data_IF_346835143716
#
_entry.id   IF_346835143716
#
_cell.length_a   1.000
_cell.length_b   1.000
_cell.length_c   1.000
_cell.angle_alpha   90.00
_cell.angle_beta   90.00
_cell.angle_gamma   90.00
#
_symmetry.space_group_name_H-M   'P 1'
#
loop_
_entity.id
_entity.type
_entity.pdbx_description
1 polymer ?
#
# COMPACT_ATOMS: atom_id res chain seq x y z
N UNK A 1 -32.68 -3.09 12.26
CA UNK A 1 -31.44 -4.30 11.04
C UNK A 1 -30.73 -2.86 10.71
N UNK A 2 -29.34 -2.68 11.10
CA UNK A 2 -27.90 -2.69 10.61
C UNK A 2 -27.58 -2.06 9.24
N UNK A 3 -27.55 -1.45 8.17
CA UNK A 3 -27.46 -1.14 7.12
C UNK A 3 -25.43 -1.10 7.05
N UNK A 4 -25.10 -0.36 5.93
CA UNK A 4 -23.72 -1.20 5.50
C UNK A 4 -23.01 -0.50 4.22
N UNK A 5 -21.86 -0.20 4.58
CA UNK A 5 -20.62 0.53 3.94
C UNK A 5 -18.87 0.40 3.21
N UNK A 6 -18.92 0.16 2.57
CA UNK A 6 -17.00 0.16 2.18
C UNK A 6 -16.55 1.25 2.83
N UNK A 7 -15.34 1.45 2.25
CA UNK A 7 -14.00 1.40 3.40
C UNK A 7 -13.74 2.97 3.98
N UNK A 8 -14.62 3.20 4.93
CA UNK A 8 -14.24 4.33 5.91
C UNK A 8 -13.14 3.75 7.34
N UNK A 9 -12.02 3.64 6.80
CA UNK A 9 -10.90 3.17 7.69
C UNK A 9 -10.91 3.92 9.06
N UNK A 10 -11.01 4.60 8.57
CA UNK A 10 -11.31 6.04 9.58
C UNK A 10 -12.21 6.49 10.47
N UNK A 11 -13.67 5.84 10.32
CA UNK A 11 -14.71 5.90 11.15
C UNK A 11 -15.57 5.07 11.77
N UNK A 12 -15.38 3.47 10.81
CA UNK A 12 -16.29 2.57 10.99
C UNK A 12 -15.68 1.43 12.11
N UNK A 13 -14.05 0.96 12.37
CA UNK A 13 -13.48 0.54 13.10
C UNK A 13 -14.05 0.93 14.26
N UNK A 14 -13.40 2.47 14.36
CA UNK A 14 -13.65 2.95 15.64
C UNK A 14 -14.98 4.00 16.03
N UNK A 15 -15.87 3.66 14.94
CA UNK A 15 -17.24 4.04 15.32
C UNK A 15 -17.92 3.49 16.83
N UNK A 16 -17.72 2.68 17.01
CA UNK A 16 -18.88 1.94 18.25
C UNK A 16 -18.05 2.35 19.89
N UNK A 17 -16.32 2.53 19.51
CA UNK A 17 -15.59 3.05 20.60
C UNK A 17 -15.90 4.68 20.49
N UNK A 18 -15.67 5.30 19.51
CA UNK A 18 -15.93 6.90 19.44
C UNK A 18 -17.83 6.97 19.74
N UNK A 19 -18.43 6.41 19.46
CA UNK A 19 -20.15 6.06 19.58
C UNK A 19 -20.24 5.88 21.61
N UNK A 20 -19.34 4.85 21.79
CA UNK A 20 -19.51 4.75 23.57
C UNK A 20 -19.30 5.92 24.48
N UNK A 21 -18.20 6.22 24.27
CA UNK A 21 -17.29 7.46 24.26
C UNK A 21 -18.16 8.91 24.68
N UNK A 22 -18.36 9.35 23.30
CA UNK A 22 -18.65 10.76 22.72
C UNK A 22 -20.48 10.76 22.68
N UNK A 23 -20.78 9.55 22.37
CA UNK A 23 -21.86 9.79 22.12
C UNK A 23 -22.66 9.71 20.06
N UNK A 24 -22.93 9.23 19.57
CA UNK A 24 -22.84 8.69 17.91
C UNK A 24 -23.17 10.59 17.55
N UNK A 25 -24.66 11.07 17.84
CA UNK A 25 -24.82 12.31 17.39
C UNK A 25 -23.33 13.75 17.81
N UNK A 26 -22.76 13.17 18.30
CA UNK A 26 -20.98 14.28 18.84
C UNK A 26 -20.27 13.93 17.94
N UNK A 27 -19.82 12.41 18.03
CA UNK A 27 -18.65 12.00 16.89
C UNK A 27 -19.53 12.41 15.68
N UNK A 28 -20.06 11.98 15.16
CA UNK A 28 -20.67 12.58 13.75
C UNK A 28 -20.07 14.03 13.61
N UNK A 29 -20.64 14.73 13.99
CA UNK A 29 -20.51 16.60 14.06
C UNK A 29 -19.32 17.01 14.11
N UNK A 30 -18.32 16.02 14.85
CA UNK A 30 -16.85 16.19 15.31
C UNK A 30 -16.10 15.72 14.02
N UNK A 31 -16.36 14.56 13.59
CA UNK A 31 -15.75 14.37 12.37
C UNK A 31 -16.36 14.76 11.12
N UNK A 32 -17.19 15.70 10.96
CA UNK A 32 -17.86 16.61 10.04
C UNK A 32 -16.45 17.98 9.89
N UNK A 33 -17.01 18.54 11.01
CA UNK A 33 -16.33 19.60 11.37
C UNK A 33 -14.57 19.45 11.35
N UNK A 34 -13.92 18.33 11.26
CA UNK A 34 -12.52 17.89 11.11
C UNK A 34 -12.53 17.70 9.76
N UNK A 35 -12.95 17.17 9.01
CA UNK A 35 -13.25 17.01 7.51
C UNK A 35 -13.19 18.50 6.84
N UNK A 36 -14.33 19.28 7.11
CA UNK A 36 -14.50 20.32 7.04
C UNK A 36 -13.11 21.55 7.10
N UNK A 37 -12.37 21.19 8.39
CA UNK A 37 -11.23 22.10 8.87
C UNK A 37 -9.73 21.40 7.83
N UNK A 38 -10.02 20.07 7.87
CA UNK A 38 -8.92 19.88 6.89
C UNK A 38 -8.73 20.18 5.08
N UNK A 39 -10.56 20.41 5.02
CA UNK A 39 -10.84 20.72 3.20
C UNK A 39 -10.68 21.98 3.53
N UNK A 40 -10.83 23.08 4.70
CA UNK A 40 -10.48 24.26 4.71
C UNK A 40 -8.86 24.37 4.35
N UNK A 41 -8.22 24.17 4.49
CA UNK A 41 -6.58 23.97 4.74
C UNK A 41 -6.47 24.25 2.99
N UNK A 42 -5.43 25.31 3.18
CA UNK A 42 -4.33 25.22 1.86
C UNK A 42 -3.93 23.39 1.47
N UNK A 43 -3.88 23.31 0.33
CA UNK A 43 -4.30 21.72 -0.16
C UNK A 43 -5.06 20.32 0.40
N UNK A 44 -5.81 21.04 1.27
CA UNK A 44 -6.86 20.58 2.14
C UNK A 44 -7.44 19.20 1.04
N UNK A 45 -8.54 20.19 -0.02
CA UNK A 45 -9.21 18.81 -1.02
C UNK A 45 -8.36 18.41 -1.61
N UNK A 46 -7.14 18.34 -2.07
CA UNK A 46 -6.19 17.59 -2.50
C UNK A 46 -6.10 16.20 -2.15
N UNK A 47 -5.35 17.12 -0.56
CA UNK A 47 -5.12 15.99 0.62
C UNK A 47 -6.55 14.72 0.61
N UNK A 48 -7.77 15.19 0.66
CA UNK A 48 -8.87 14.34 1.09
C UNK A 48 -9.19 13.34 -0.49
N UNK A 49 -8.78 14.19 -1.38
CA UNK A 49 -8.92 13.13 -2.83
C UNK A 49 -7.99 12.29 -3.21
N UNK A 50 -6.40 12.64 -2.50
CA UNK A 50 -5.16 11.59 -2.14
C UNK A 50 -5.93 10.60 -1.27
N UNK A 51 -6.37 10.71 -0.47
CA UNK A 51 -6.94 10.07 0.81
C UNK A 51 -7.71 8.83 0.06
N UNK A 52 -8.72 9.36 -0.76
CA UNK A 52 -10.08 8.75 -1.28
C UNK A 52 -9.43 7.65 -2.55
N UNK A 53 -8.14 8.36 -2.78
CA UNK A 53 -7.24 7.41 -4.28
C UNK A 53 -7.92 8.46 -5.18
N UNK A 54 -7.44 8.23 -6.83
CA UNK A 54 -7.47 9.02 -7.62
C UNK A 54 -9.08 7.86 -8.17
N UNK A 55 -9.91 8.40 -8.87
CA UNK A 55 -11.67 8.33 -9.28
C UNK A 55 -11.81 9.58 -10.44
N UNK A 56 -12.37 8.65 -11.69
CA UNK A 56 -12.90 9.84 -12.49
C UNK A 56 -14.50 9.37 -12.76
N UNK A 57 -15.27 10.82 -12.43
CA UNK A 57 -16.59 10.59 -12.28
C UNK A 57 -17.29 10.18 -13.81
N UNK A 58 -17.91 8.83 -13.69
CA UNK A 58 -18.90 8.92 -15.36
C UNK A 58 -19.42 9.87 -16.20
N UNK A 59 -19.13 10.48 -17.10
CA UNK A 59 -20.06 11.51 -17.63
C UNK A 59 -21.94 11.03 -17.59
N UNK A 60 -22.47 12.01 -17.30
CA UNK A 60 -23.99 12.46 -17.20
C UNK A 60 -24.44 11.87 -15.92
N UNK A 61 -23.60 10.59 -15.13
CA UNK A 61 -24.14 10.84 -13.61
C UNK A 61 -23.90 11.65 -12.42
N UNK A 62 -25.11 11.92 -11.96
CA UNK A 62 -25.03 12.94 -11.28
C UNK A 62 -25.51 12.25 -9.58
N UNK A 63 -24.73 12.70 -8.75
CA UNK A 63 -25.06 12.35 -7.19
C UNK A 63 -24.81 13.09 -5.96
N UNK A 64 -25.92 13.59 -5.78
CA UNK A 64 -25.92 14.68 -4.51
C UNK A 64 -26.22 14.09 -3.09
N UNK A 65 -26.78 15.45 -2.49
CA UNK A 65 -27.20 14.87 -1.34
C UNK A 65 -27.95 16.34 -0.26
N UNK A 66 -28.97 16.37 0.08
CA UNK A 66 -29.82 17.17 1.09
C UNK A 66 -28.86 17.46 2.03
N UNK A 67 -28.87 18.29 2.66
CA UNK A 67 -28.38 18.76 3.56
C UNK A 67 -29.32 20.07 4.33
N UNK A 68 -29.31 20.29 5.92
CA UNK A 68 -30.12 20.99 6.77
C UNK A 68 -29.52 22.26 6.39
N UNK A 69 -29.91 23.90 6.69
CA UNK A 69 -29.15 24.80 6.40
C UNK A 69 -28.32 24.85 7.34
N UNK A 70 -28.22 24.34 8.53
CA UNK A 70 -27.36 24.61 9.53
C UNK A 70 -26.51 23.89 9.55
N UNK A 71 -26.08 22.87 8.92
CA UNK A 71 -24.58 22.05 8.39
C UNK A 71 -24.17 23.04 6.54
N UNK A 72 -24.83 23.69 6.12
CA UNK A 72 -24.70 23.93 4.82
C UNK A 72 -23.21 24.12 4.81
N UNK A 73 -22.38 24.74 5.52
CA UNK A 73 -21.03 25.81 5.39
C UNK A 73 -20.47 24.47 5.18
N UNK A 74 -20.57 23.80 6.56
CA UNK A 74 -19.37 22.33 6.20
C UNK A 74 -19.79 21.29 4.83
N UNK A 75 -21.28 21.55 4.55
CA UNK A 75 -21.63 20.05 3.68
C UNK A 75 -21.15 20.95 2.07
N UNK A 76 -21.13 22.20 1.64
CA UNK A 76 -21.03 22.69 1.01
C UNK A 76 -19.34 22.31 0.36
N UNK A 77 -18.49 22.57 1.44
CA UNK A 77 -17.10 22.33 1.52
C UNK A 77 -16.73 21.11 1.40
N UNK A 78 -17.45 19.81 1.97
CA UNK A 78 -16.78 18.55 2.67
C UNK A 78 -17.33 17.97 1.23
N UNK A 79 -18.59 17.52 0.49
CA UNK A 79 -19.42 17.06 -0.07
C UNK A 79 -19.05 16.34 -1.57
N UNK A 80 -18.56 17.68 -2.12
CA UNK A 80 -18.12 17.83 -3.24
C UNK A 80 -16.59 17.37 -3.52
N UNK A 81 -15.98 17.45 -2.42
CA UNK A 81 -14.43 16.52 -2.43
C UNK A 81 -14.54 15.29 -1.81
N UNK A 82 -15.55 14.52 -1.81
CA UNK A 82 -16.14 13.22 -1.12
C UNK A 82 -16.96 12.48 -2.61
N UNK A 83 -17.01 13.36 -3.57
CA UNK A 83 -17.96 12.67 -4.88
C UNK A 83 -19.21 13.15 -5.29
N UNK A 84 -19.77 14.28 -4.29
CA UNK A 84 -21.17 14.84 -4.30
C UNK A 84 -21.02 15.88 -6.17
N UNK A 85 -21.98 15.67 -6.68
CA UNK A 85 -22.31 17.07 -7.72
C UNK A 85 -22.85 17.55 -7.41
N UNK A 86 -23.85 17.44 -6.43
CA UNK A 86 -25.24 18.34 -6.01
C UNK A 86 -25.15 18.41 -4.84
N UNK A 87 -25.10 19.84 -3.96
CA UNK A 87 -25.71 19.31 -2.79
C UNK A 87 -27.10 20.74 -2.66
N UNK A 88 -28.02 20.23 -1.79
CA UNK A 88 -29.07 20.81 -2.25
C UNK A 88 -29.18 21.45 -0.10
N UNK A 89 -29.70 22.25 -0.33
CA UNK A 89 -29.67 23.18 1.13
C UNK A 89 -31.02 23.66 1.68
N UNK A 90 -31.60 22.41 2.39
CA UNK A 90 -32.98 22.69 2.73
C UNK A 90 -34.24 23.00 1.26
N UNK A 91 -34.30 21.81 0.96
CA UNK A 91 -35.27 22.02 -0.36
C UNK A 91 -36.93 22.37 -0.17
N UNK A 92 -36.75 23.34 -1.08
CA UNK A 92 -38.58 23.59 -0.49
C UNK A 92 -39.07 22.73 -1.87
N UNK A 93 -38.85 21.97 -2.23
CA UNK A 93 -39.74 21.58 -3.40
C UNK A 93 -39.81 19.97 -3.37
N UNK A 94 -40.77 18.92 -3.53
CA UNK A 94 -40.59 17.91 -3.73
C UNK A 94 -39.02 16.80 -5.15
N UNK A 95 -38.30 16.90 -3.89
CA UNK A 95 -37.12 16.52 -4.37
C UNK A 95 -36.93 14.98 -4.33
N UNK A 96 -36.76 13.45 -5.29
CA UNK A 96 -36.94 12.65 -4.87
C UNK A 96 -35.59 12.17 -4.17
N UNK A 97 -35.53 11.90 -3.37
CA UNK A 97 -34.77 11.64 -2.11
C UNK A 97 -34.97 10.25 -1.69
N UNK A 98 -33.43 9.78 -1.93
CA UNK A 98 -32.98 7.94 -1.75
C UNK A 98 -32.70 8.18 -0.43
N UNK A 99 -33.36 7.56 1.10
CA UNK A 99 -33.64 7.16 1.95
C UNK A 99 -32.80 5.94 2.32
N UNK A 100 -32.67 5.31 1.31
CA UNK A 100 -31.72 3.58 1.39
C UNK A 100 -30.27 3.76 1.13
N UNK A 101 -29.98 3.07 2.02
CA UNK A 101 -28.66 3.46 2.04
C UNK A 101 -27.92 1.97 0.70
N UNK A 102 -28.65 1.28 0.35
CA UNK A 102 -27.73 0.60 -0.31
C UNK A 102 -27.30 1.06 -2.17
N UNK A 103 -26.41 0.70 -2.45
CA UNK A 103 -25.80 1.39 -3.44
C UNK A 103 -26.68 0.51 -4.72
N UNK A 104 -27.23 -0.82 -4.86
CA UNK A 104 -28.03 -0.83 -5.69
C UNK A 104 -28.81 -0.33 -5.98
N UNK A 105 -29.77 0.09 -4.85
CA UNK A 105 -31.21 1.32 -4.88
C UNK A 105 -30.61 2.23 -5.97
N UNK A 106 -29.80 3.05 -5.41
CA UNK A 106 -29.34 4.42 -6.32
C UNK A 106 -28.56 3.82 -7.46
N UNK A 107 -28.49 3.03 -7.89
CA UNK A 107 -27.45 2.60 -9.51
C UNK A 107 -28.77 2.34 -10.29
N UNK A 108 -29.93 1.75 -9.62
CA UNK A 108 -31.25 1.58 -10.12
C UNK A 108 -31.64 2.61 -10.83
N UNK A 109 -31.49 3.77 -9.58
CA UNK A 109 -32.19 4.71 -10.07
C UNK A 109 -31.96 5.80 -11.33
N UNK A 110 -30.02 5.64 -11.27
CA UNK A 110 -29.29 6.66 -12.19
C UNK A 110 -29.51 5.84 -13.53
N UNK A 111 -30.54 4.31 -13.61
CA UNK A 111 -30.58 4.17 -14.79
C UNK A 111 -31.76 4.73 -15.78
N UNK A 112 -32.41 5.62 -15.26
CA UNK A 112 -33.04 7.03 -16.09
C UNK A 112 -32.47 7.87 -16.42
N UNK A 113 -32.53 8.26 -17.97
CA UNK A 113 -31.86 9.14 -18.43
C UNK A 113 -31.80 10.46 -18.15
N UNK A 114 -30.75 11.39 -17.19
CA UNK A 114 -30.90 12.60 -16.97
C UNK A 114 -31.39 12.51 -15.16
N UNK A 115 -31.19 11.21 -14.73
CA UNK A 115 -31.74 11.22 -13.57
C UNK A 115 -30.55 11.52 -12.23
N UNK A 116 -31.00 12.88 -11.31
CA UNK A 116 -30.22 12.69 -10.02
C UNK A 116 -30.57 12.26 -9.29
N UNK A 117 -29.45 11.69 -8.43
CA UNK A 117 -29.64 10.43 -7.27
C UNK A 117 -29.25 11.55 -6.19
N UNK A 118 -29.90 12.11 -4.99
CA UNK A 118 -30.09 12.80 -3.61
C UNK A 118 -30.18 11.78 -2.65
N UNK A 119 -29.00 11.68 -1.64
CA UNK A 119 -28.78 11.33 -0.44
C UNK A 119 -29.26 11.91 0.23
N UNK A 120 -30.34 11.10 1.26
CA UNK A 120 -30.74 11.98 2.02
C UNK A 120 -30.25 11.84 3.62
N UNK A 121 -30.33 12.59 4.47
CA UNK A 121 -29.51 12.56 5.82
C UNK A 121 -29.05 11.64 6.09
N UNK A 122 -30.29 10.41 6.36
CA UNK A 122 -30.22 9.06 6.97
C UNK A 122 -29.10 8.49 6.11
N UNK A 123 -29.16 8.45 4.80
CA UNK A 123 -28.18 7.93 3.76
C UNK A 123 -26.55 7.74 4.77
N UNK A 124 -25.95 9.47 4.77
CA UNK A 124 -25.38 9.78 5.15
C UNK A 124 -24.69 9.32 6.13
N UNK A 125 -25.71 9.45 7.26
CA UNK A 125 -25.03 8.47 8.59
C UNK A 125 -25.17 7.12 8.50
N UNK A 126 -26.14 6.59 7.92
CA UNK A 126 -25.77 5.04 7.91
C UNK A 126 -24.84 4.33 6.83
N UNK A 127 -24.15 5.28 6.01
CA UNK A 127 -23.76 4.93 4.67
C UNK A 127 -22.39 5.39 4.68
N UNK A 128 -22.10 6.19 5.43
CA UNK A 128 -20.99 7.36 5.38
C UNK A 128 -20.70 8.05 4.29
N UNK A 129 -20.05 9.24 3.92
CA UNK A 129 -19.39 9.64 3.38
C UNK A 129 -19.18 9.29 1.56
N UNK A 130 -18.06 8.16 2.28
CA UNK A 130 -17.76 7.64 0.70
C UNK A 130 -19.10 7.27 -0.34
N UNK A 131 -20.56 6.87 0.13
CA UNK A 131 -21.12 6.49 -0.15
C UNK A 131 -21.47 6.93 -1.70
N UNK A 132 -21.15 8.34 -2.12
CA UNK A 132 -20.97 9.05 -3.04
C UNK A 132 -20.30 8.14 -4.39
N UNK A 133 -18.90 8.02 -4.13
CA UNK A 133 -17.96 7.78 -4.50
C UNK A 133 -18.36 6.06 -4.77
N UNK A 134 -18.57 4.96 -4.01
CA UNK A 134 -19.43 3.99 -4.31
C UNK A 134 -20.67 3.72 -5.06
N UNK A 135 -21.19 4.49 -5.17
CA UNK A 135 -22.58 4.85 -6.14
C UNK A 135 -21.97 4.81 -7.58
N UNK A 136 -20.96 5.59 -7.62
CA UNK A 136 -20.43 6.30 -8.80
C UNK A 136 -19.53 5.10 -9.31
N UNK A 137 -18.81 4.78 -8.82
CA UNK A 137 -18.05 3.59 -9.12
C UNK A 137 -18.75 2.21 -9.76
N UNK A 138 -19.83 2.03 -8.80
CA UNK A 138 -21.07 0.79 -9.25
C UNK A 138 -21.45 1.63 -10.61
N UNK A 139 -21.92 2.58 -10.70
CA UNK A 139 -23.05 3.19 -11.83
C UNK A 139 -21.90 3.92 -13.05
N UNK A 140 -20.69 3.55 -13.01
CA UNK A 140 -19.79 3.79 -13.99
C UNK A 140 -19.39 2.09 -15.13
N UNK A 141 -20.12 2.98 -16.47
CA UNK A 141 -20.00 1.96 -17.35
C UNK A 141 -18.50 1.19 -17.34
N UNK A 142 -18.23 -0.41 -17.48
CA UNK A 142 -17.35 -0.94 -17.67
C UNK A 142 -17.18 -2.29 -18.83
N UNK A 143 -16.14 -2.35 -19.40
CA UNK A 143 -15.37 -2.94 -20.35
C UNK A 143 -15.46 -4.40 -19.76
N UNK A 144 -15.49 -5.54 -20.29
CA UNK A 144 -14.67 -7.15 -20.00
C UNK A 144 -13.45 -6.72 -19.83
N UNK A 145 -13.18 -7.65 -19.11
CA UNK A 145 -11.34 -7.65 -18.88
C UNK A 145 -10.61 -8.04 -20.03
N UNK A 146 -9.51 -7.66 -20.49
CA UNK A 146 -9.30 -7.64 -21.01
C UNK A 146 -8.19 -9.02 -21.39
N UNK A 147 -8.40 -10.22 -22.03
CA UNK A 147 -7.82 -11.21 -21.45
C UNK A 147 -6.34 -11.09 -21.81
N UNK A 148 -5.21 -12.11 -21.42
CA UNK A 148 -4.12 -12.14 -21.99
C UNK A 148 -3.43 -12.50 -23.34
N UNK A 149 -4.72 -13.18 -24.05
CA UNK A 149 -4.68 -13.97 -25.17
C UNK A 149 -4.86 -12.35 -26.41
N UNK A 150 -5.28 -11.43 -25.99
CA UNK A 150 -5.32 -10.60 -27.08
C UNK A 150 -4.49 -9.39 -26.78
N UNK A 151 -3.04 -9.84 -26.29
CA UNK A 151 -2.49 -8.68 -26.30
C UNK A 151 -1.40 -8.48 -27.67
N UNK A 152 -1.41 -7.59 -28.06
CA UNK A 152 -0.82 -7.38 -29.45
C UNK A 152 0.76 -8.05 -29.63
N UNK A 153 1.36 -8.20 -30.87
CA UNK A 153 2.58 -8.98 -30.40
C UNK A 153 3.61 -7.65 -30.50
N UNK A 154 3.26 -6.60 -31.06
CA UNK A 154 4.55 -5.82 -30.99
C UNK A 154 4.63 -5.10 -29.67
N UNK A 155 5.56 -4.78 -28.90
CA UNK A 155 5.61 -4.66 -27.41
C UNK A 155 5.06 -3.14 -27.44
N UNK A 156 5.49 -2.29 -28.10
CA UNK A 156 5.44 -0.92 -27.86
C UNK A 156 3.81 -0.54 -28.30
N UNK A 157 3.05 -1.50 -28.71
CA UNK A 157 1.71 -1.19 -28.42
C UNK A 157 1.03 -2.26 -27.11
N UNK A 158 1.98 -2.56 -26.40
CA UNK A 158 1.67 -3.23 -24.74
C UNK A 158 0.66 -2.90 -23.53
N UNK A 159 -0.50 -2.73 -23.42
CA UNK A 159 -1.12 -2.12 -22.16
C UNK A 159 0.02 -1.60 -20.69
N UNK A 160 0.00 -0.54 -20.34
CA UNK A 160 0.46 -0.38 -19.52
C UNK A 160 0.75 -1.56 -17.87
N UNK A 161 0.09 -2.06 -17.74
CA UNK A 161 -0.08 -3.06 -16.84
C UNK A 161 0.79 -4.07 -17.31
N UNK A 162 0.74 -4.27 -18.64
CA UNK A 162 2.00 -5.94 -19.02
C UNK A 162 3.22 -5.36 -18.80
N UNK A 163 3.70 -3.86 -18.56
CA UNK A 163 5.21 -3.14 -18.31
C UNK A 163 5.26 -3.53 -16.70
N UNK A 164 3.78 -3.04 -16.09
CA UNK A 164 4.03 -3.21 -14.51
C UNK A 164 4.16 -4.82 -14.65
N UNK A 165 3.62 -5.80 -14.63
CA UNK A 165 3.63 -6.86 -14.31
C UNK A 165 5.75 -7.50 -14.68
N UNK A 166 5.61 -7.06 -15.56
CA UNK A 166 7.25 -7.42 -16.48
C UNK A 166 8.12 -6.55 -15.03
N UNK A 167 8.04 -5.18 -14.60
CA UNK A 167 9.06 -4.93 -13.53
C UNK A 167 8.87 -5.62 -12.36
N UNK A 168 7.49 -6.03 -11.78
CA UNK A 168 7.04 -6.96 -11.25
C UNK A 168 8.03 -8.20 -10.92
N UNK A 169 7.99 -8.88 -11.84
CA UNK A 169 8.75 -10.57 -12.31
C UNK A 169 10.43 -9.92 -12.21
N UNK A 170 10.70 -8.78 -12.78
CA UNK A 170 12.09 -8.38 -13.23
C UNK A 170 12.41 -8.15 -11.07
N UNK A 171 11.60 -7.52 -10.75
CA UNK A 171 12.37 -6.78 -8.63
C UNK A 171 12.37 -8.50 -8.42
N UNK A 172 11.09 -9.58 -9.10
CA UNK A 172 11.48 -11.00 -7.92
C UNK A 172 12.91 -11.44 -8.25
N UNK A 173 12.98 -11.82 -9.82
CA UNK A 173 13.94 -12.03 -10.33
C UNK A 173 15.38 -11.44 -9.16
N UNK A 174 15.36 -10.15 -9.15
CA UNK A 174 16.03 -9.57 -8.58
C UNK A 174 16.75 -10.26 -7.13
N UNK A 175 15.52 -10.23 -6.49
CA UNK A 175 15.54 -10.49 -5.02
C UNK A 175 16.20 -11.77 -5.26
N UNK A 176 15.08 -12.89 -5.64
CA UNK A 176 15.95 -14.22 -5.77
C UNK A 176 17.36 -14.36 -6.37
N UNK A 177 17.57 -13.59 -6.83
CA UNK A 177 19.56 -13.48 -7.58
C UNK A 177 20.35 -13.13 -6.42
N UNK A 178 19.66 -11.89 -5.76
CA UNK A 178 20.39 -11.43 -4.29
C UNK A 178 20.60 -12.23 -3.21
N UNK A 179 19.13 -13.33 -3.29
CA UNK A 179 18.95 -14.12 -1.89
C UNK A 179 20.37 -15.45 -2.10
N UNK A 180 20.36 -15.79 -3.67
CA UNK A 180 21.25 -16.79 -4.04
C UNK A 180 22.67 -16.10 -3.81
N UNK A 181 22.79 -14.96 -4.24
CA UNK A 181 24.72 -14.27 -3.80
C UNK A 181 24.68 -14.39 -2.31
N UNK A 182 24.01 -13.93 -1.58
CA UNK A 182 24.10 -13.86 -0.07
C UNK A 182 24.08 -15.67 0.19
N UNK A 183 23.65 -16.62 0.25
CA UNK A 183 23.54 -17.67 0.82
C UNK A 183 25.05 -18.80 -0.11
N UNK A 184 25.54 -17.86 -0.95
CA UNK A 184 26.03 -18.45 -1.40
C UNK A 184 27.66 -17.92 -1.61
N UNK A 185 28.65 -17.20 -2.64
CA UNK A 185 29.51 -16.43 -2.54
C UNK A 185 29.66 -15.19 -1.35
N UNK A 186 28.37 -15.10 -0.99
CA UNK A 186 27.99 -13.73 0.07
C UNK A 186 29.07 -12.46 -0.51
N UNK A 187 29.51 -12.19 -1.30
CA UNK A 187 30.97 -11.09 -2.07
C UNK A 187 30.97 -11.46 -3.19
N UNK A 188 30.83 -10.33 -4.21
CA UNK A 188 30.43 -10.14 -5.73
C UNK A 188 32.14 -9.65 -5.59
N UNK A 189 32.62 -9.74 -7.09
CA UNK A 189 33.91 -9.41 -7.51
C UNK A 189 34.24 -7.77 -7.27
N UNK A 190 32.96 -6.85 -7.20
CA UNK A 190 33.08 -5.46 -7.13
C UNK A 190 33.15 -5.17 -5.33
N UNK A 191 32.27 -6.24 -4.57
CA UNK A 191 32.25 -6.27 -3.29
C UNK A 191 33.86 -6.45 -2.83
N UNK A 192 34.70 -7.60 -3.18
CA UNK A 192 35.99 -7.79 -2.81
C UNK A 192 37.08 -6.84 -3.28
N UNK A 193 36.84 -6.39 -4.10
CA UNK A 193 37.79 -5.19 -4.80
C UNK A 193 37.46 -3.64 -4.25
N UNK A 194 36.19 -3.48 -3.31
CA UNK A 194 35.89 -2.36 -2.41
C UNK A 194 36.57 -2.30 -1.01
N UNK A 195 36.64 -3.96 -0.64
CA UNK A 195 36.64 -4.08 0.43
C UNK A 195 37.77 -4.72 0.69
N UNK A 196 38.96 -5.20 -0.21
CA UNK A 196 40.72 -5.39 -0.39
C UNK A 196 40.31 -6.81 0.51
N UNK A 197 39.63 -7.57 0.18
CA UNK A 197 38.85 -8.58 1.92
C UNK A 197 38.38 -9.88 1.06
N UNK A 198 38.06 -11.10 1.28
CA UNK A 198 37.54 -12.45 0.82
C UNK A 198 37.08 -12.32 1.78
N UNK A 199 35.70 -13.23 1.86
CA UNK A 199 34.88 -13.90 2.57
C UNK A 199 35.62 -14.51 4.27
N UNK A 200 36.53 -15.37 3.64
CA UNK A 200 38.03 -15.71 4.90
C UNK A 200 38.59 -14.84 5.52
N UNK A 201 38.51 -13.41 4.84
CA UNK A 201 39.17 -12.09 5.51
C UNK A 201 38.22 -11.81 6.48
N UNK A 202 37.17 -11.69 5.89
CA UNK A 202 35.92 -11.08 6.82
C UNK A 202 35.84 -11.77 8.28
N UNK A 203 36.10 -12.97 8.14
CA UNK A 203 35.63 -14.41 9.17
C UNK A 203 36.69 -14.13 10.12
N UNK A 204 37.95 -13.14 9.56
CA UNK A 204 39.50 -12.87 10.48
C UNK A 204 38.77 -11.45 10.86
N UNK A 205 38.27 -10.75 10.64
CA UNK A 205 37.94 -9.25 11.47
C UNK A 205 36.70 -9.84 12.67
N UNK A 206 35.64 -10.75 12.05
CA UNK A 206 34.68 -11.17 12.99
C UNK A 206 34.54 -12.08 12.73
N UNK A 207 34.37 -13.45 13.18
CA UNK A 207 33.81 -14.49 13.11
C UNK A 207 31.69 -14.81 12.55
N UNK A 208 31.25 -13.46 13.36
CA UNK A 208 30.03 -13.21 13.11
C UNK A 208 29.47 -12.43 12.13
N UNK A 209 30.65 -11.96 11.61
CA UNK A 209 30.25 -10.59 10.66
C UNK A 209 29.53 -10.96 9.03
N UNK A 210 30.17 -12.35 8.39
CA UNK A 210 29.75 -12.72 7.40
C UNK A 210 28.11 -13.79 7.84
N UNK A 211 27.47 -13.99 8.61
CA UNK A 211 26.22 -14.26 9.45
C UNK A 211 25.05 -12.69 9.08
N UNK A 212 26.18 -12.01 10.23
CA UNK A 212 25.72 -10.35 9.80
C UNK A 212 25.33 -9.35 8.54
N UNK A 213 26.41 -9.65 7.96
CA UNK A 213 26.01 -9.27 6.73
C UNK A 213 24.86 -10.08 5.73
N UNK A 214 24.66 -11.31 6.00
CA UNK A 214 23.83 -12.47 5.34
C UNK A 214 22.55 -11.84 6.00
N UNK A 215 22.36 -11.93 6.90
CA UNK A 215 21.19 -11.39 7.77
C UNK A 215 20.68 -10.22 7.05
N UNK A 216 21.26 -9.05 6.74
CA UNK A 216 20.61 -8.14 5.92
C UNK A 216 20.46 -7.88 4.58
N UNK A 217 21.31 -8.99 3.90
CA UNK A 217 20.88 -8.94 2.80
C UNK A 217 20.14 -9.91 2.48
N UNK A 218 19.75 -10.90 2.80
CA UNK A 218 18.53 -11.78 2.59
C UNK A 218 17.30 -11.34 3.29
N UNK A 219 17.24 -10.65 4.02
CA UNK A 219 16.20 -9.39 4.51
C UNK A 219 15.77 -8.12 3.54
N UNK A 220 16.84 -8.16 2.97
CA UNK A 220 16.49 -7.06 1.63
C UNK A 220 16.03 -7.71 0.64
N UNK A 221 16.99 -9.18 0.49
CA UNK A 221 16.10 -9.63 -0.36
C UNK A 221 14.75 -9.86 -0.53
N UNK A 222 14.25 -10.66 0.65
CA UNK A 222 12.88 -11.45 1.05
C UNK A 222 12.14 -9.64 0.25
N UNK A 223 12.10 -8.42 0.61
CA UNK A 223 11.86 -7.00 0.56
C UNK A 223 11.68 -7.13 -0.67
N UNK A 224 12.94 -7.28 -1.65
CA UNK A 224 12.48 -7.17 -2.96
C UNK A 224 11.58 -7.96 -3.62
N UNK A 225 11.72 -9.22 -3.32
CA UNK A 225 10.51 -10.32 -3.68
C UNK A 225 8.90 -9.74 -3.15
N UNK A 226 9.00 -9.34 -2.33
CA UNK A 226 7.85 -8.97 -1.80
C UNK A 226 7.47 -7.50 -2.22
N UNK A 227 8.09 -6.46 -3.07
CA UNK A 227 7.98 -4.86 -3.68
C UNK A 227 7.10 -6.10 -5.15
N UNK A 228 8.00 -7.23 -5.34
CA UNK A 228 8.06 -7.34 -7.22
C UNK A 228 6.74 -7.88 -6.90
N UNK A 229 5.74 -8.66 -6.03
CA UNK A 229 4.77 -9.48 -5.98
C UNK A 229 3.69 -8.13 -5.91
N UNK A 230 3.97 -7.07 -5.04
CA UNK A 230 3.33 -5.87 -5.17
C UNK A 230 2.85 -5.59 -6.23
N UNK A 231 4.34 -5.21 -7.27
CA UNK A 231 3.49 -4.39 -8.42
C UNK A 231 3.28 -5.15 -9.50
N UNK A 232 3.44 -6.67 -9.07
CA UNK A 232 2.86 -7.41 -9.84
C UNK A 232 1.29 -7.84 -10.22
N UNK A 233 0.89 -7.95 -8.56
CA UNK A 233 -0.97 -7.96 -8.22
C UNK A 233 -1.51 -6.31 -8.33
N UNK A 234 -0.46 -5.20 -8.21
CA UNK A 234 -1.29 -3.66 -8.50
C UNK A 234 -1.64 -3.44 -9.87
N UNK A 235 -0.35 -4.51 -10.80
CA UNK A 235 -0.74 -4.05 -12.28
C UNK A 235 -1.68 -5.05 -13.48
N UNK A 236 -1.77 -6.60 -12.49
CA UNK A 236 -2.54 -7.47 -12.90
C UNK A 236 -4.00 -7.35 -12.21
N UNK A 237 -4.03 -7.00 -11.02
CA UNK A 237 -5.65 -7.13 -10.77
C UNK A 237 -6.40 -5.46 -10.52
N UNK A 238 -5.39 -4.60 -10.42
CA UNK A 238 -5.32 -3.22 -10.47
C UNK A 238 -5.12 -2.36 -11.90
N UNK A 239 -4.25 -1.90 -12.57
CA UNK A 239 -4.33 -1.45 -13.54
C UNK A 239 -5.23 -1.77 -14.91
N UNK A 240 -4.60 -3.35 -15.00
CA UNK A 240 -5.10 -4.25 -16.11
C UNK A 240 -6.92 -3.93 -15.60
N UNK A 241 -7.58 -3.83 -15.03
CA UNK A 241 -8.92 -3.23 -14.45
C UNK A 241 -9.35 -2.22 -15.20
N UNK A 242 -8.37 -1.25 -15.12
CA UNK A 242 -8.70 -0.03 -15.00
C UNK A 242 -8.98 1.02 -13.72
N UNK A 243 -8.48 0.14 -12.45
CA UNK A 243 -7.96 1.13 -11.59
C UNK A 243 -7.11 2.12 -11.40
N UNK A 244 -7.88 3.26 -11.48
CA UNK A 244 -6.69 4.46 -11.39
C UNK A 244 -5.49 4.23 -10.22
N UNK A 245 -6.38 4.15 -8.85
CA UNK A 245 -5.90 4.40 -8.02
C UNK A 245 -4.62 3.34 -7.71
N UNK A 246 -4.79 1.94 -8.47
CA UNK A 246 -3.78 1.15 -8.48
C UNK A 246 -2.40 1.70 -9.21
N UNK A 247 -2.97 2.37 -10.53
CA UNK A 247 -1.70 3.24 -11.48
C UNK A 247 -0.89 4.16 -10.26
N UNK A 248 -1.57 5.04 -9.50
CA UNK A 248 -1.08 5.67 -8.70
C UNK A 248 -0.76 5.32 -7.37
N UNK A 249 -0.73 3.89 -6.78
CA UNK A 249 -0.54 3.34 -5.86
C UNK A 249 1.17 2.82 -6.12
N UNK A 250 1.54 2.13 -7.06
CA UNK A 250 2.26 1.83 -8.24
C UNK A 250 3.34 2.51 -7.94
N UNK A 251 3.03 3.87 -8.82
CA UNK A 251 3.53 5.19 -8.87
C UNK A 251 4.28 5.63 -7.72
N UNK A 252 2.76 5.83 -6.71
CA UNK A 252 3.69 6.60 -4.93
C UNK A 252 5.07 5.93 -4.91
N UNK A 253 4.73 4.80 -4.54
CA UNK A 253 5.83 3.63 -3.95
C UNK A 253 7.04 3.62 -4.98
N UNK A 254 7.06 3.52 -6.08
CA UNK A 254 8.29 3.82 -7.20
C UNK A 254 8.83 4.75 -6.98
N UNK A 255 7.86 6.26 -6.80
CA UNK A 255 8.58 7.32 -6.53
C UNK A 255 9.00 7.35 -5.60
N UNK A 256 9.29 6.32 -4.26
CA UNK A 256 9.76 6.87 -3.00
C UNK A 256 11.11 5.48 -3.44
N UNK A 257 10.91 4.37 -4.00
CA UNK A 257 11.69 3.30 -3.89
C UNK A 257 13.06 3.39 -4.80
N UNK A 258 12.62 4.38 -5.93
CA UNK A 258 13.93 4.50 -7.31
C UNK A 258 14.99 5.37 -6.30
N UNK A 259 14.67 6.64 -5.79
CA UNK A 259 15.73 7.93 -5.81
C UNK A 259 16.44 7.24 -4.49
N UNK A 260 16.00 6.17 -3.74
CA UNK A 260 16.66 5.25 -2.54
C UNK A 260 18.28 4.45 -3.29
N UNK A 261 18.09 4.43 -4.63
CA UNK A 261 19.66 4.69 -5.12
C UNK A 261 20.86 5.68 -4.86
N UNK A 262 20.49 7.19 -4.75
CA UNK A 262 21.08 8.06 -4.23
C UNK A 262 21.32 7.89 -2.79
N UNK A 263 20.76 6.80 -1.92
CA UNK A 263 21.84 6.49 -1.32
C UNK A 263 23.22 6.09 -0.74
N UNK A 264 23.14 5.15 -2.06
CA UNK A 264 24.17 4.89 -2.18
C UNK A 264 25.94 6.09 -2.73
N UNK A 265 25.19 7.09 -2.86
CA UNK A 265 26.02 8.24 -2.98
C UNK A 265 26.73 9.17 -1.71
N UNK A 266 26.10 8.95 -0.56
CA UNK A 266 26.12 9.25 0.59
C UNK A 266 27.43 8.53 1.17
N UNK A 267 27.33 6.66 1.09
CA UNK A 267 28.30 5.83 1.31
C UNK A 267 29.48 5.41 0.93
N UNK A 268 29.78 6.17 -0.76
CA UNK A 268 30.64 6.21 -1.26
C UNK A 268 31.49 4.48 -2.09
N UNK A 269 30.30 4.04 -1.85
CA UNK A 269 29.82 2.81 -2.95
C UNK A 269 28.72 2.46 -3.28
N UNK A 270 29.17 2.59 -4.57
CA UNK A 270 27.85 2.31 -5.39
C UNK A 270 27.95 0.62 -6.39
N UNK A 271 27.09 0.44 -5.87
CA UNK A 271 26.63 -1.09 -5.71
C UNK A 271 26.52 -1.34 -7.45
N UNK A 272 27.19 -1.94 -8.27
CA UNK A 272 26.91 -2.52 -9.88
C UNK A 272 25.89 -2.84 -10.34
N UNK A 273 25.15 -3.88 -9.79
CA UNK A 273 24.11 -4.41 -9.73
C UNK A 273 23.00 -4.52 -9.31
N UNK A 274 22.39 -3.55 -8.25
CA UNK A 274 21.77 -2.64 -8.05
C UNK A 274 21.43 -1.37 -8.64
N UNK A 275 22.95 -0.55 -9.45
CA UNK A 275 22.46 0.50 -10.37
C UNK A 275 22.19 -0.72 -11.80
N UNK A 276 22.61 -1.76 -11.83
CA UNK A 276 21.99 -2.35 -13.17
C UNK A 276 19.87 -2.91 -13.21
N UNK A 277 20.12 -3.34 -12.50
CA UNK A 277 18.60 -3.65 -11.72
C UNK A 277 17.42 -2.30 -11.89
N UNK A 278 18.30 -0.89 -11.07
CA UNK A 278 17.50 0.05 -11.26
C UNK A 278 17.33 0.65 -12.84
N UNK A 279 18.24 0.84 -13.24
CA UNK A 279 18.51 1.30 -14.33
C UNK A 279 17.84 0.68 -15.47
N UNK A 280 17.67 -0.60 -15.42
CA UNK A 280 16.87 -1.75 -16.32
C UNK A 280 15.24 -1.24 -16.32
N UNK A 281 14.92 -1.34 -14.54
CA UNK A 281 13.44 -1.78 -14.43
C UNK A 281 12.77 -0.12 -14.52
N UNK A 282 13.89 0.71 -14.35
CA UNK A 282 12.81 2.13 -14.54
C UNK A 282 12.36 2.54 -15.25
N UNK A 283 13.27 2.44 -17.03
CA UNK A 283 11.99 3.22 -17.72
C UNK A 283 10.85 2.12 -18.34
N UNK A 284 10.96 0.68 -17.56
CA UNK A 284 10.17 -0.08 -17.68
C UNK A 284 8.59 0.51 -16.62
N UNK A 285 9.09 0.81 -15.59
CA UNK A 285 8.22 1.44 -14.56
C UNK A 285 7.30 2.82 -15.53
N UNK A 286 8.21 3.09 -15.97
CA UNK A 286 7.73 4.44 -16.23
C UNK A 286 6.55 3.89 -17.34
N UNK A 287 7.12 3.01 -18.23
CA UNK A 287 5.70 2.94 -19.67
C UNK A 287 4.85 2.18 -18.64
N UNK A 288 4.86 1.21 -17.50
CA UNK A 288 3.63 1.03 -16.68
C UNK A 288 2.64 2.11 -16.02
N UNK A 289 3.11 3.47 -15.26
CA UNK A 289 2.59 4.61 -15.00
C UNK A 289 2.25 5.60 -16.02
N UNK A 290 2.84 5.62 -17.67
CA UNK A 290 2.87 6.88 -17.91
C UNK A 290 1.52 7.04 -18.91
N UNK A 291 0.75 5.95 -19.24
CA UNK A 291 -1.09 6.06 -19.54
C UNK A 291 -1.82 5.63 -18.43
N UNK A 292 -2.70 6.65 -18.15
CA UNK A 292 -3.85 6.21 -17.64
C UNK A 292 -4.44 4.88 -18.19
N UNK A 293 -4.99 3.73 -17.47
CA UNK A 293 -5.73 3.35 -17.29
C UNK A 293 -6.92 3.89 -18.36
N UNK A 294 -7.47 3.85 -19.74
CA UNK A 294 -8.44 4.61 -20.04
C UNK A 294 -9.82 4.05 -20.33
N UNK A 295 -9.86 2.27 -20.01
CA UNK A 295 -11.30 2.10 -20.16
C UNK A 295 -11.53 1.37 -18.65
N UNK A 296 -12.65 1.58 -17.93
CA UNK A 296 -13.07 0.74 -16.69
C UNK A 296 -13.24 -0.70 -17.05
N UNK A 297 -12.84 -1.51 -16.21
CA UNK A 297 -12.81 -3.34 -16.64
C UNK A 297 -12.99 -3.98 -14.80
N UNK A 298 -13.22 -3.24 -14.48
CA UNK A 298 -14.04 -3.66 -12.60
C UNK A 298 -15.18 -4.30 -12.48
N UNK A 299 -15.85 -4.97 -11.43
CA UNK A 299 -17.09 -5.22 -11.38
C UNK A 299 -17.20 -4.82 -9.71
N UNK A 300 -18.05 -3.83 -9.81
CA UNK A 300 -18.44 -3.45 -7.76
C UNK A 300 -19.52 -4.67 -7.68
N UNK A 301 -19.10 -5.13 -6.59
CA UNK A 301 -20.10 -6.50 -6.10
C UNK A 301 -20.98 -5.50 -4.54
N UNK A 302 -21.63 -5.87 -4.26
CA UNK A 302 -22.61 -5.29 -2.77
C UNK A 302 -21.68 -5.88 -2.23
N UNK A 303 -21.86 -5.19 -1.34
CA UNK A 303 -20.52 -5.56 0.18
C UNK A 303 -20.96 -6.52 0.80
N UNK A 304 -22.10 -6.76 0.52
CA UNK A 304 -22.46 -8.23 1.75
C UNK A 304 -23.25 -7.99 2.85
N UNK A 305 -23.11 -9.48 3.94
CA UNK A 305 -23.83 -8.77 5.58
C UNK A 305 -22.91 -8.10 6.62
N UNK A 306 -23.86 -7.20 7.04
CA UNK A 306 -22.70 -6.46 8.24
C UNK A 306 -21.95 -7.23 8.94
N UNK A 307 -21.92 -8.53 9.12
CA UNK A 307 -20.78 -9.26 10.01
C UNK A 307 -19.83 -8.98 9.25
N UNK A 308 -19.74 -9.28 8.30
CA UNK A 308 -18.41 -9.96 7.19
C UNK A 308 -17.70 -8.69 6.87
N UNK A 309 -18.44 -7.66 6.51
CA UNK A 309 -17.32 -6.13 6.20
C UNK A 309 -17.18 -6.08 7.71
N UNK A 310 -17.89 -5.55 8.77
CA UNK A 310 -17.21 -5.29 10.04
C UNK A 310 -15.40 -5.86 10.36
N UNK A 311 -15.71 -7.36 10.12
CA UNK A 311 -14.67 -8.28 10.23
C UNK A 311 -13.46 -7.42 9.18
N UNK A 312 -13.91 -7.87 7.76
CA UNK A 312 -12.72 -7.20 6.59
C UNK A 312 -12.31 -6.40 7.04
N UNK A 313 -13.00 -4.54 7.53
CA UNK A 313 -12.85 -3.57 8.01
C UNK A 313 -11.69 -3.55 9.40
N UNK A 314 -12.00 -4.38 10.04
CA UNK A 314 -10.83 -4.48 11.27
C UNK A 314 -9.38 -5.26 10.41
N UNK A 315 -9.94 -6.41 9.86
CA UNK A 315 -8.67 -6.75 8.99
C UNK A 315 -7.72 -6.17 8.02
N UNK A 316 -8.81 -4.89 7.62
CA UNK A 316 -8.12 -3.63 6.40
C UNK A 316 -7.51 -2.81 7.58
N UNK A 317 -8.00 -2.45 8.48
CA UNK A 317 -7.15 -1.49 9.75
C UNK A 317 -6.13 -2.16 10.53
N UNK A 318 -5.70 -3.16 10.63
CA UNK A 318 -4.90 -3.79 11.08
C UNK A 318 -3.64 -3.83 9.85
N UNK A 319 -4.02 -4.00 8.46
CA UNK A 319 -3.12 -3.93 7.68
C UNK A 319 -2.73 -2.88 7.38
N UNK A 320 -3.31 -2.04 7.06
CA UNK A 320 -2.81 -0.39 7.10
C UNK A 320 -1.89 -0.26 8.34
N UNK A 321 -1.76 -0.75 9.88
CA UNK A 321 -0.88 -0.27 10.95
C UNK A 321 0.13 -1.34 10.67
N UNK A 322 0.11 -2.35 10.14
CA UNK A 322 1.64 -3.50 9.51
C UNK A 322 2.24 -2.45 8.87
N UNK A 323 1.74 -1.47 7.70
CA UNK A 323 2.37 -0.95 6.66
C UNK A 323 2.91 0.37 7.61
N UNK A 324 2.43 0.73 8.10
CA UNK A 324 3.02 1.99 8.67
C UNK A 324 3.70 1.85 9.65
N UNK A 325 3.86 0.71 10.28
CA UNK A 325 4.96 0.43 10.93
C UNK A 325 6.22 0.05 9.87
N UNK A 326 5.93 -1.01 8.84
CA UNK A 326 6.89 -1.02 8.21
C UNK A 326 7.43 0.02 7.73
N UNK A 327 6.30 1.27 7.16
CA UNK A 327 7.01 2.57 6.57
C UNK A 327 7.86 2.96 8.08
N UNK A 328 7.56 2.82 9.18
CA UNK A 328 8.31 3.74 10.31
C UNK A 328 9.66 2.94 10.05
N UNK A 329 9.66 1.55 10.62
CA UNK A 329 10.87 0.71 10.53
C UNK A 329 11.78 0.83 8.99
N UNK A 330 11.55 1.27 8.36
CA UNK A 330 12.12 1.84 6.94
C UNK A 330 12.45 2.82 7.18
N UNK A 331 12.25 4.09 7.40
CA UNK A 331 12.64 5.09 7.90
C UNK A 331 13.47 5.27 8.98
N UNK A 332 13.72 4.39 10.05
CA UNK A 332 14.76 4.17 10.97
C UNK A 332 15.56 3.47 10.79
N UNK A 333 15.60 2.57 9.68
CA UNK A 333 16.88 1.74 9.32
C UNK A 333 17.41 2.19 7.90
N UNK A 334 17.13 3.60 7.08
CA UNK A 334 17.22 4.19 6.22
C UNK A 334 18.36 5.74 6.84
N UNK A 335 17.63 6.30 8.15
CA UNK A 335 18.50 6.83 9.03
C UNK A 335 19.74 6.33 9.71
N UNK A 336 19.22 5.48 9.98
CA UNK A 336 20.60 4.49 11.19
C UNK A 336 21.37 4.11 9.67
N UNK A 337 21.00 3.50 8.36
CA UNK A 337 22.18 3.20 7.28
C UNK A 337 22.87 4.80 7.23
N UNK A 338 22.45 5.43 7.34
CA UNK A 338 23.21 7.07 6.48
C UNK A 338 23.84 7.61 8.46
N UNK A 339 23.53 7.31 9.06
CA UNK A 339 24.36 8.04 10.69
C UNK A 339 25.14 7.00 11.13
N UNK A 340 24.98 6.12 12.09
CA UNK A 340 25.78 5.54 12.75
C UNK A 340 25.69 4.18 12.88
N UNK A 341 24.72 3.81 11.43
CA UNK A 341 24.96 2.24 10.81
C UNK A 341 24.52 1.18 11.75
N UNK A 342 25.19 1.09 12.83
CA UNK A 342 24.86 0.01 13.46
C UNK A 342 23.90 0.38 14.89
N UNK A 343 22.66 -0.42 14.97
CA UNK A 343 21.98 -0.47 16.26
C UNK A 343 22.66 -1.39 17.56
N UNK A 344 22.38 -1.04 19.15
CA UNK A 344 23.26 -1.45 20.04
C UNK A 344 23.44 -3.17 19.92
N UNK A 345 21.97 -3.60 19.37
CA UNK A 345 21.98 -5.32 19.77
C UNK A 345 22.74 -5.57 18.14
N UNK A 346 23.27 -4.97 17.24
CA UNK A 346 24.16 -5.37 15.91
C UNK A 346 25.57 -5.66 16.80
N UNK A 347 26.00 -4.62 17.39
CA UNK A 347 27.61 -4.97 18.48
C UNK A 347 27.55 -5.75 19.23
N UNK A 348 26.33 -5.91 20.23
CA UNK A 348 26.00 -6.95 21.07
C UNK A 348 25.96 -8.36 20.04
N UNK A 349 25.40 -8.43 19.05
CA UNK A 349 25.42 -9.75 18.19
C UNK A 349 27.01 -10.16 17.52
N UNK A 350 27.39 -9.12 17.13
CA UNK A 350 29.47 -9.13 17.01
C UNK A 350 30.07 -8.95 18.09
N UNK A 351 29.85 -8.87 18.90
CA UNK A 351 30.62 -8.87 20.31
C UNK A 351 31.87 -7.93 20.16
N UNK A 352 31.34 -6.63 19.33
CA UNK A 352 32.64 -5.84 19.19
C UNK A 352 32.03 -4.31 18.65
N UNK A 353 33.07 -3.48 18.38
CA UNK A 353 32.31 -2.01 18.22
C UNK A 353 32.62 -1.49 17.08
N UNK A 354 32.39 -0.26 17.20
CA UNK A 354 31.99 0.50 15.66
C UNK A 354 33.61 0.96 15.47
N UNK A 355 34.69 1.39 16.24
CA UNK A 355 35.53 1.59 16.29
C UNK A 355 37.05 0.56 16.06
N UNK A 356 36.24 -0.84 16.47
CA UNK A 356 37.32 -2.03 16.08
C UNK A 356 37.12 -2.37 14.92
N UNK A 357 35.60 -2.27 14.25
CA UNK A 357 35.26 -2.63 13.14
C UNK A 357 36.21 -1.62 11.91
N UNK A 358 35.94 -0.41 11.79
CA UNK A 358 36.31 0.53 11.26
C UNK A 358 38.04 0.45 11.57
N UNK A 359 38.27 0.51 12.46
CA UNK A 359 40.00 -0.31 12.68
C UNK A 359 41.19 -1.38 11.94
N UNK A 360 39.86 -1.77 11.94
CA UNK A 360 39.69 -3.78 10.93
C UNK A 360 40.09 -3.37 9.41
N UNK A 361 38.86 -2.70 9.00
CA UNK A 361 39.07 -1.99 7.73
C UNK A 361 38.18 -0.67 7.74
N UNK A 362 38.81 0.16 6.83
CA UNK A 362 37.85 1.50 6.59
C UNK A 362 36.67 1.72 5.60
N UNK A 363 36.35 0.71 5.20
CA UNK A 363 35.64 0.47 3.78
C UNK A 363 34.65 -0.72 4.45
N UNK A 364 34.92 -1.09 5.51
CA UNK A 364 33.41 -2.41 6.06
C UNK A 364 32.24 -1.20 6.69
N UNK A 365 32.49 -0.07 7.33
CA UNK A 365 31.28 0.10 7.81
C UNK A 365 30.72 1.02 7.12
N UNK A 366 31.47 1.86 5.51
CA UNK A 366 30.29 2.02 4.56
C UNK A 366 29.47 1.31 3.52
N UNK A 367 30.39 0.34 3.72
CA UNK A 367 29.65 -1.02 3.30
C UNK A 367 28.59 -1.76 3.60
N UNK A 368 28.64 -1.17 5.04
CA UNK A 368 27.01 -2.38 5.86
C UNK A 368 26.21 -0.82 5.68
N UNK A 369 26.81 0.14 5.98
CA UNK A 369 25.82 1.47 5.71
C UNK A 369 24.95 1.49 4.31
N UNK A 370 25.60 0.75 3.09
CA UNK A 370 25.06 0.77 2.24
C UNK A 370 23.79 -0.28 1.92
N UNK A 371 24.27 -1.67 2.98
CA UNK A 371 23.32 -2.72 2.94
C UNK A 371 21.80 -1.95 3.16
N UNK A 372 22.15 -1.65 4.27
CA UNK A 372 20.95 -1.23 5.48
C UNK A 372 20.09 0.25 4.44
N UNK A 373 21.03 1.58 4.65
CA UNK A 373 20.04 2.36 3.44
C UNK A 373 19.28 1.72 2.66
N UNK A 374 19.91 0.72 1.71
CA UNK A 374 18.95 0.29 0.46
C UNK A 374 17.97 -0.87 0.92
N UNK A 375 18.40 -1.40 1.86
CA UNK A 375 17.33 -2.36 2.62
C UNK A 375 16.06 -1.45 3.08
N UNK A 376 16.48 -0.10 4.00
CA UNK A 376 15.11 1.08 4.23
C UNK A 376 14.38 1.35 3.21
N UNK A 377 14.96 1.83 2.45
CA UNK A 377 14.66 2.01 1.03
C UNK A 377 13.49 1.62 0.12
N UNK A 378 13.68 -0.12 0.45
CA UNK A 378 13.02 -1.33 -0.45
C UNK A 378 11.82 -0.74 0.70
N UNK A 379 12.08 -0.77 1.93
CA UNK A 379 10.85 -1.19 3.15
C UNK A 379 10.16 -0.31 3.08
N UNK A 380 10.50 1.25 2.46
CA UNK A 380 9.61 2.28 2.79
C UNK A 380 9.01 1.90 1.22
N UNK A 381 9.32 1.47 -0.25
CA UNK A 381 8.46 1.47 -1.06
C UNK A 381 7.51 0.17 -1.08
N UNK A 382 7.96 -0.56 -0.16
CA UNK A 382 6.98 -1.58 -0.28
C UNK A 382 5.87 -1.08 1.20
N UNK A 383 6.09 -0.78 2.20
CA UNK A 383 5.41 -0.26 2.91
C UNK A 383 3.93 0.79 2.42
N UNK A 384 4.26 1.53 1.81
CA UNK A 384 3.79 2.72 0.84
C UNK A 384 2.80 1.75 0.25
N UNK A 385 3.29 0.53 -0.68
CA UNK A 385 2.58 0.01 -1.35
C UNK A 385 1.52 -1.09 -0.70
N UNK A 386 2.01 -1.55 0.41
CA UNK A 386 1.34 -2.20 1.26
C UNK A 386 0.08 -1.13 1.34
N UNK A 387 0.44 0.27 2.35
CA UNK A 387 -0.74 0.91 3.18
C UNK A 387 -1.97 1.58 1.92
N UNK A 388 -1.11 1.80 0.17
CA UNK A 388 -2.35 2.16 -0.74
C UNK A 388 -2.96 1.24 -0.94
N UNK A 389 -2.61 -0.14 -0.94
CA UNK A 389 -3.26 -1.33 -1.11
C UNK A 389 -4.54 -1.65 -0.31
N UNK A 390 -4.17 -1.68 0.61
CA UNK A 390 -4.49 -1.89 1.88
C UNK A 390 -6.11 -0.65 2.10
N UNK A 391 -5.66 0.46 1.60
CA UNK A 391 -6.98 1.27 2.10
C UNK A 391 -7.60 1.83 0.73
N UNK A 392 -7.21 1.85 -0.43
CA UNK A 392 -7.99 1.49 -1.75
C UNK A 392 -8.68 0.29 -2.55
N UNK A 393 -7.66 -0.77 -2.50
CA UNK A 393 -7.83 -1.88 -2.93
C UNK A 393 -8.80 -2.86 -1.85
N UNK A 394 -9.30 -2.45 -1.03
CA UNK A 394 -10.00 -3.68 -0.31
C UNK A 394 -11.65 -3.59 -0.50
N UNK A 395 -11.88 -4.45 -1.24
CA UNK A 395 -13.44 -4.48 -1.56
C UNK A 395 -13.77 -6.28 -1.89
N UNK A 396 -15.26 -5.95 -1.41
CA UNK A 396 -15.79 -7.90 -1.89
C UNK A 396 -15.61 -8.52 -3.53
N UNK A 397 -14.78 -9.56 -3.14
CA UNK A 397 -14.56 -10.27 -4.07
C UNK A 397 -13.43 -10.45 -4.90
N UNK A 398 -12.60 -8.73 -4.24
CA UNK A 398 -11.10 -8.68 -4.92
C UNK A 398 -10.02 -9.66 -4.50
N UNK A 399 -10.41 -11.36 -4.76
CA UNK A 399 -9.48 -11.91 -3.98
C UNK A 399 -7.86 -11.96 -4.29
N UNK A 400 -7.54 -11.00 -5.66
CA UNK A 400 -6.24 -10.54 -5.89
C UNK A 400 -5.41 -9.35 -5.01
N UNK A 401 -6.01 -8.89 -4.16
CA UNK A 401 -5.64 -7.83 -2.83
C UNK A 401 -5.29 -9.02 -1.97
N UNK A 402 -6.34 -9.78 -1.69
CA UNK A 402 -5.66 -10.66 -0.49
C UNK A 402 -4.45 -11.95 -0.83
N UNK A 403 -4.36 -11.98 -2.01
CA UNK A 403 -3.40 -13.00 -2.66
C UNK A 403 -2.00 -12.15 -2.26
N UNK A 404 -2.29 -11.10 -3.08
CA UNK A 404 -1.31 -10.25 -3.14
C UNK A 404 -0.37 -10.00 -1.89
N UNK A 405 -1.38 -9.37 -1.10
CA UNK A 405 -1.09 -9.39 0.43
C UNK A 405 -0.19 -10.09 1.56
N UNK A 406 -0.81 -11.56 0.84
CA UNK A 406 -0.38 -12.90 1.74
C UNK A 406 1.19 -13.29 1.38
N UNK A 407 1.35 -13.23 -0.69
CA UNK A 407 2.35 -13.79 -1.00
C UNK A 407 3.53 -12.08 -0.58
N UNK A 408 3.04 -11.24 -0.85
CA UNK A 408 4.06 -10.19 -0.32
C UNK A 408 4.51 -9.96 1.35
N UNK A 409 3.41 -10.69 2.25
CA UNK A 409 3.92 -10.63 3.65
C UNK A 409 4.96 -11.82 3.80
N UNK A 410 4.78 -13.38 3.15
CA UNK A 410 5.51 -14.38 3.57
C UNK A 410 6.43 -14.06 2.21
N UNK A 411 6.71 -13.40 1.55
CA UNK A 411 8.66 -13.08 0.73
C UNK A 411 9.02 -11.94 1.73
N UNK A 412 8.52 -11.25 2.37
CA UNK A 412 9.49 -10.11 3.18
C UNK A 412 9.46 -10.74 4.74
N UNK A 413 8.93 -11.25 5.40
CA UNK A 413 8.71 -11.80 6.61
C UNK A 413 9.43 -13.08 7.04
N UNK A 414 9.01 -14.12 5.40
CA UNK A 414 9.40 -15.49 5.81
C UNK A 414 10.62 -15.56 6.11
N UNK A 415 11.66 -15.55 4.90
CA UNK A 415 13.22 -15.05 4.93
C UNK A 415 13.92 -14.50 5.94
N UNK A 416 13.50 -13.46 6.64
CA UNK A 416 13.79 -12.19 7.94
C UNK A 416 13.92 -13.36 9.39
N UNK A 417 12.48 -14.19 9.22
CA UNK A 417 12.56 -14.71 10.53
C UNK A 417 13.48 -15.83 10.24
N UNK A 418 13.66 -17.21 9.60
CA UNK A 418 14.13 -17.91 8.79
C UNK A 418 15.64 -17.84 9.19
N UNK A 419 16.76 -16.93 8.42
CA UNK A 419 17.78 -15.98 8.61
C UNK A 419 18.00 -15.77 9.79
N UNK A 420 16.89 -14.87 10.76
CA UNK A 420 17.47 -14.47 11.79
C UNK A 420 17.68 -15.58 13.08
N UNK A 421 16.66 -16.74 12.62
CA UNK A 421 16.73 -18.10 13.60
C UNK A 421 17.64 -18.70 13.29
N UNK A 422 17.75 -18.94 11.95
CA UNK A 422 19.66 -19.52 11.46
C UNK A 422 20.90 -19.16 12.14
N UNK A 423 21.03 -17.95 12.12
CA UNK A 423 22.07 -17.42 12.93
C UNK A 423 22.22 -17.17 14.39
N UNK A 424 21.27 -17.44 14.89
CA UNK A 424 20.67 -16.94 16.51
C UNK A 424 20.41 -15.44 16.67
N UNK A 425 20.74 -14.99 15.45
CA UNK A 425 20.34 -13.22 16.15
C UNK A 425 19.12 -13.06 16.36
N UNK A 426 18.89 -13.43 17.43
CA UNK A 426 17.34 -13.62 18.41
C UNK A 426 16.75 -12.38 19.46
N UNK A 427 17.47 -11.15 19.80
CA UNK A 427 16.98 -10.43 20.26
C UNK A 427 15.39 -10.08 19.98
N UNK A 428 14.79 -10.09 21.63
CA UNK A 428 13.34 -9.66 21.03
C UNK A 428 13.29 -8.34 21.13
N UNK A 429 14.34 -7.10 21.58
CA UNK A 429 13.74 -5.84 21.13
C UNK A 429 14.19 -5.73 19.57
N UNK A 430 15.14 -6.50 18.85
CA UNK A 430 15.16 -6.70 17.81
C UNK A 430 13.96 -6.91 16.28
N UNK A 431 13.70 -8.33 16.88
CA UNK A 431 12.42 -9.18 16.04
C UNK A 431 10.97 -8.28 16.33
N UNK A 432 11.23 -8.07 17.63
CA UNK A 432 9.58 -7.70 18.00
C UNK A 432 8.90 -6.93 17.45
N UNK A 433 9.46 -6.00 16.35
CA UNK A 433 8.82 -5.66 14.98
C UNK A 433 8.17 -6.19 13.57
N UNK A 434 9.35 -7.14 13.74
CA UNK A 434 8.61 -8.14 12.88
C UNK A 434 7.93 -9.40 12.94
N UNK A 435 7.94 -10.22 14.76
CA UNK A 435 6.80 -10.49 15.01
C UNK A 435 5.46 -9.80 15.13
N UNK A 436 5.44 -8.78 15.47
CA UNK A 436 4.08 -8.01 15.55
C UNK A 436 3.68 -8.17 14.70
N UNK A 437 4.57 -6.88 13.04
CA UNK A 437 4.27 -7.51 12.21
C UNK A 437 3.48 -8.87 11.55
N UNK A 438 3.68 -10.00 11.11
CA UNK A 438 3.57 -11.24 11.38
C UNK A 438 2.48 -11.30 12.02
N UNK A 439 2.15 -11.29 13.01
CA UNK A 439 0.80 -11.71 13.61
C UNK A 439 -0.24 -10.64 13.19
N UNK A 440 -0.20 -9.20 13.31
CA UNK A 440 -1.45 -8.47 12.73
C UNK A 440 -1.56 -8.82 11.51
N UNK A 441 -0.43 -8.68 10.12
CA UNK A 441 -1.05 -9.62 8.86
C UNK A 441 -1.94 -10.87 9.35
N UNK A 442 -1.28 -11.77 9.61
CA UNK A 442 -2.09 -13.01 9.79
C UNK A 442 -3.33 -12.66 10.05
N UNK A 443 -3.91 -12.10 11.49
CA UNK A 443 -5.22 -11.55 11.83
C UNK A 443 -5.59 -10.97 11.03
N UNK A 444 -5.17 -9.77 10.10
CA UNK A 444 -5.52 -9.17 9.15
C UNK A 444 -6.09 -9.85 8.12
N UNK A 445 -5.35 -10.94 7.16
CA UNK A 445 -5.69 -11.63 6.09
C UNK A 445 -6.89 -12.51 6.14
N UNK A 446 -6.47 -13.25 7.93
CA UNK A 446 -7.80 -13.97 8.31
C UNK A 446 -9.09 -13.43 8.56
N UNK A 447 -9.39 -12.44 8.96
CA UNK A 447 -11.09 -11.22 9.25
C UNK A 447 -10.83 -10.93 7.34
N UNK A 448 -10.39 -10.75 6.96
CA UNK A 448 -10.51 -10.19 5.48
C UNK A 448 -10.71 -11.29 4.20
N UNK A 449 -10.20 -12.48 4.64
CA UNK A 449 -10.85 -13.73 3.54
C UNK A 449 -11.76 -13.89 3.27
N UNK A 450 -12.77 -13.78 4.06
CA UNK A 450 -14.14 -14.44 3.40
C UNK A 450 -14.61 -13.43 2.76
N UNK A 451 -14.39 -11.90 3.12
CA UNK A 451 -14.74 -11.02 2.22
C UNK A 451 -14.12 -10.69 1.04
N UNK A 452 -13.00 -10.62 1.41
CA UNK A 452 -12.00 -10.75 -0.03
C UNK A 452 -12.12 -11.35 -1.06
N UNK A 453 -11.89 -12.97 -0.85
CA UNK A 453 -12.15 -13.79 -1.59
C UNK A 453 -13.45 -14.70 -2.06
N UNK A 454 -14.75 -13.90 -1.41
CA UNK A 454 -16.14 -14.47 -1.84
C UNK A 454 -16.19 -14.35 -3.09
N UNK A 455 -16.59 -15.39 -3.79
CA UNK A 455 -16.96 -15.94 -5.26
C UNK A 455 -18.31 -15.67 -5.88
N UNK A 456 -19.19 -15.27 -4.48
CA UNK A 456 -20.43 -14.81 -4.57
C UNK A 456 -21.12 -15.83 -4.55
N UNK A 457 -21.09 -17.23 -3.95
CA UNK A 457 -21.98 -18.03 -3.57
C UNK A 457 -23.14 -17.67 -2.72
N UNK A 458 -24.39 -17.18 -2.85
CA UNK A 458 -25.69 -17.68 -2.59
C UNK A 458 -26.62 -17.86 -3.42
#
# INVERSE_FOLDING_TARGET
MRPWRVPDWTYIPLKSLAGTVLGVSRSRRWALRVLAAVVAAPGGRAFVAFVLGRFRRPDGVQVGAVVPARHARDALRVLPALGASVVEVDPGVEITVIDDPRIGTAVAALSAPGATVIAGPAVLLDAGPAWFRRVLEAATPTAPAQPWRDLPRDPRRWPSWVWGVVVGIGMVCAGLGAAVITLGPVLLWYDRDYLGLTTQGLNHIDHDLVDFLQHDRLTMAGTMVSIGVLYAGLAWGGIRRGWLWARDAYLISGVVGFPTLFYFLSTGFVEPLHLAVAVALFPLFLLAVWRSPAVPRWTVRSDGPERLRRRALLGQLLMILTGVGLLAGGAVISVVGMTGVFVPTDLEFLDTDTAHLRAANPHLVPFIAHDRAGFGGALLSAAIAVILLSMWGWRRGEAWVWWTLLLSAAAGFGPTLAIHFSIHYTDLSHLAPVYVGVVLTAIALILARPFLCDTGGE
#
